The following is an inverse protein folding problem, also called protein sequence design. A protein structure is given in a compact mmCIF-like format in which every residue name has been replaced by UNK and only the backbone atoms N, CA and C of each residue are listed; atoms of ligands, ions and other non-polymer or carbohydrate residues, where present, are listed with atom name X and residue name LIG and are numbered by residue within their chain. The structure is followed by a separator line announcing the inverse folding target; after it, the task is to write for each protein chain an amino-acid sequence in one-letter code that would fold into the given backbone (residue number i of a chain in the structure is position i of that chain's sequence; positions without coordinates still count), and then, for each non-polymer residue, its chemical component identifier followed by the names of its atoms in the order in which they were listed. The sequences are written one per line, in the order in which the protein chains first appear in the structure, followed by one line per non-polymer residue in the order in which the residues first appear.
data_IF_231581332134
#
_entry.id   IF_231581332134
#
_cell.length_a   1.000
_cell.length_b   1.000
_cell.length_c   1.000
_cell.angle_alpha   90.00
_cell.angle_beta   90.00
_cell.angle_gamma   90.00
#
_symmetry.space_group_name_H-M   'P 1'
#
loop_
_entity.id
_entity.type
_entity.pdbx_description
1 polymer ?
#
# COMPACT_ATOMS: atom_id res chain seq x y z
N UNK A 1 -7.02 24.66 -3.85
CA UNK A 1 -7.32 23.56 -3.91
C UNK A 1 -6.90 22.18 -3.20
N UNK A 2 -5.59 22.18 -2.23
CA UNK A 2 -5.29 21.18 -1.73
C UNK A 2 -5.75 21.48 -0.35
N UNK A 3 -5.56 22.95 0.57
CA UNK A 3 -6.91 23.28 1.25
C UNK A 3 -8.36 22.64 1.00
N UNK A 4 -8.73 22.66 0.32
CA UNK A 4 -10.57 22.71 0.20
C UNK A 4 -10.50 20.76 0.13
N UNK A 5 -9.39 20.19 -0.80
CA UNK A 5 -9.55 18.72 -0.48
C UNK A 5 -9.46 18.39 1.02
N UNK A 6 -8.46 18.91 1.68
CA UNK A 6 -7.84 18.58 2.74
C UNK A 6 -9.45 18.47 4.12
N UNK A 7 -10.15 19.55 3.52
CA UNK A 7 -11.74 19.45 4.44
C UNK A 7 -12.28 18.17 4.06
N UNK A 8 -12.87 17.99 3.15
CA UNK A 8 -13.38 16.97 2.51
C UNK A 8 -13.14 15.73 2.72
N UNK A 9 -11.15 15.96 1.91
CA UNK A 9 -10.79 14.11 2.25
C UNK A 9 -10.96 13.57 3.90
N UNK A 10 -10.40 14.83 4.90
CA UNK A 10 -10.52 14.57 6.39
C UNK A 10 -11.64 14.76 7.52
N UNK A 11 -13.04 15.49 7.00
CA UNK A 11 -13.61 15.13 8.23
C UNK A 11 -14.76 14.83 7.73
N UNK A 12 -14.97 13.75 6.75
CA UNK A 12 -16.38 12.97 6.26
C UNK A 12 -16.03 11.45 6.23
N UNK A 13 -14.78 11.07 6.41
CA UNK A 13 -14.02 10.13 6.04
C UNK A 13 -14.50 9.20 7.15
N UNK A 14 -15.64 8.37 7.57
CA UNK A 14 -16.17 7.34 8.26
C UNK A 14 -16.04 6.19 7.53
N UNK A 15 -15.24 5.55 7.85
CA UNK A 15 -14.71 3.89 7.09
C UNK A 15 -16.15 3.27 7.91
N UNK A 16 -17.13 2.34 8.09
CA UNK A 16 -17.44 1.64 9.09
C UNK A 16 -16.61 -0.08 9.31
N UNK A 17 -16.20 -0.56 9.61
CA UNK A 17 -15.09 -1.59 9.42
C UNK A 17 -16.24 -2.63 10.59
N UNK A 18 -17.13 -2.49 11.10
CA UNK A 18 -17.59 -3.48 11.95
C UNK A 18 -17.66 -4.85 10.81
N UNK A 19 -18.39 -4.93 9.94
CA UNK A 19 -17.75 -6.53 9.08
C UNK A 19 -16.60 -6.79 8.98
N UNK A 20 -15.85 -6.07 8.34
CA UNK A 20 -14.03 -6.08 8.23
C UNK A 20 -13.54 -6.75 9.46
N UNK A 21 -14.00 -5.73 10.60
CA UNK A 21 -13.53 -6.97 12.23
C UNK A 21 -13.97 -8.61 12.34
N UNK A 22 -14.97 -8.48 11.85
CA UNK A 22 -15.97 -9.73 11.79
C UNK A 22 -15.02 -11.02 10.96
N UNK A 23 -14.67 -10.03 9.88
CA UNK A 23 -14.32 -11.21 8.82
C UNK A 23 -13.04 -11.33 9.64
N UNK A 24 -11.79 -10.61 9.87
CA UNK A 24 -10.88 -11.01 10.24
C UNK A 24 -10.72 -11.79 11.93
N UNK A 25 -11.93 -11.81 12.57
CA UNK A 25 -12.16 -12.66 13.69
C UNK A 25 -12.20 -13.63 13.32
N UNK A 26 -13.19 -14.02 12.05
CA UNK A 26 -13.25 -15.64 11.45
C UNK A 26 -12.34 -16.24 10.84
N UNK A 27 -10.83 -15.17 10.53
CA UNK A 27 -10.28 -16.19 10.27
C UNK A 27 -9.14 -17.23 11.00
N UNK A 28 -8.50 -18.43 9.95
CA UNK A 28 -7.83 -18.87 10.86
C UNK A 28 -6.35 -18.39 11.49
N UNK A 29 -5.70 -18.72 12.25
CA UNK A 29 -4.27 -17.98 12.63
C UNK A 29 -3.16 -17.99 11.54
N UNK A 30 -3.17 -19.26 10.52
CA UNK A 30 -2.33 -19.82 9.66
C UNK A 30 -2.69 -18.17 8.40
N UNK A 31 -4.15 -17.75 8.54
CA UNK A 31 -4.72 -16.95 7.13
C UNK A 31 -4.14 -15.56 7.57
N UNK A 32 -4.54 -15.34 9.33
CA UNK A 32 -3.92 -14.43 9.62
C UNK A 32 -2.33 -13.68 9.79
N UNK A 33 -1.63 -14.97 10.02
CA UNK A 33 0.10 -14.81 9.05
C UNK A 33 0.11 -14.61 7.49
N UNK A 34 -0.55 -15.51 6.61
CA UNK A 34 -0.55 -15.04 5.63
C UNK A 34 -0.97 -13.87 4.86
N UNK A 35 -2.17 -13.05 5.50
CA UNK A 35 -2.99 -12.26 4.87
C UNK A 35 -3.00 -11.28 6.28
N UNK A 36 -1.64 -10.78 6.43
CA UNK A 36 -2.32 -9.82 7.61
C UNK A 36 -2.98 -8.46 7.25
N UNK A 37 -4.02 -8.49 7.78
CA UNK A 37 -5.46 -7.49 7.78
C UNK A 37 -5.43 -6.65 8.82
N UNK A 38 -4.16 -6.73 10.02
CA UNK A 38 -4.10 -5.84 11.35
C UNK A 38 -3.23 -5.03 10.33
N UNK A 39 -4.05 -3.78 10.01
CA UNK A 39 -3.66 -2.29 9.61
C UNK A 39 -2.49 -1.77 10.84
N UNK A 40 -3.34 -1.90 11.92
CA UNK A 40 -1.81 -1.69 12.89
C UNK A 40 -0.65 -2.04 12.58
N UNK A 41 -0.28 -3.17 12.37
CA UNK A 41 1.04 -3.85 12.63
C UNK A 41 1.79 -3.15 11.50
N UNK A 42 1.33 -2.86 10.37
CA UNK A 42 1.45 -2.66 9.08
C UNK A 42 3.21 -1.35 9.14
N UNK A 43 4.73 -1.35 9.20
CA UNK A 43 5.45 -0.52 8.67
C UNK A 43 5.30 -0.19 7.69
N UNK A 44 4.39 1.07 7.11
CA UNK A 44 4.07 1.92 6.09
C UNK A 44 4.97 2.03 5.34
N UNK A 45 6.37 2.30 5.43
CA UNK A 45 7.41 2.79 4.33
C UNK A 45 7.67 1.68 3.65
N UNK A 46 8.19 0.36 4.61
CA UNK A 46 8.40 -1.03 4.77
C UNK A 46 7.52 -1.36 3.12
N UNK A 47 6.19 -1.21 3.43
CA UNK A 47 5.01 -2.15 2.75
C UNK A 47 5.03 -1.06 1.33
N UNK A 48 4.86 -0.15 1.58
CA UNK A 48 4.86 0.99 0.16
C UNK A 48 6.32 0.60 -0.83
N UNK A 49 7.18 0.57 -0.49
CA UNK A 49 8.70 0.35 -1.00
C UNK A 49 8.90 -0.59 -1.31
N UNK A 50 7.88 -2.05 -1.15
CA UNK A 50 7.75 -3.34 -1.33
C UNK A 50 6.92 -3.06 -2.59
N UNK A 51 5.69 -2.97 -2.26
CA UNK A 51 4.87 -2.67 -3.09
C UNK A 51 4.90 -1.89 -4.78
N UNK A 52 5.70 -0.84 -4.30
CA UNK A 52 6.39 0.15 -5.47
C UNK A 52 7.59 -1.26 -6.54
N UNK A 53 8.14 -1.57 -5.34
CA UNK A 53 9.14 -2.53 -6.35
C UNK A 53 8.40 -3.39 -7.22
N UNK A 54 7.25 -4.26 -6.31
CA UNK A 54 6.56 -5.11 -7.19
C UNK A 54 5.93 -4.94 -8.11
N UNK A 55 5.72 -3.78 -8.29
CA UNK A 55 4.55 -2.82 -9.16
C UNK A 55 5.36 -2.65 -10.27
N UNK A 56 6.78 -2.27 -10.11
CA UNK A 56 8.00 -1.73 -11.60
C UNK A 56 8.34 -3.30 -11.97
N UNK A 57 8.78 -4.07 -10.86
CA UNK A 57 8.94 -5.88 -11.57
C UNK A 57 7.81 -6.31 -12.43
N UNK A 58 6.73 -6.72 -11.80
CA UNK A 58 5.92 -7.60 -12.39
C UNK A 58 4.86 -6.97 -13.36
N UNK A 59 4.57 -5.59 -12.83
CA UNK A 59 3.38 -4.80 -14.10
C UNK A 59 4.22 -4.19 -15.28
N UNK A 60 5.37 -3.47 -14.71
CA UNK A 60 5.98 -2.29 -15.47
C UNK A 60 6.80 -3.30 -16.05
N UNK A 61 7.36 -4.16 -15.78
CA UNK A 61 8.70 -5.23 -16.46
C UNK A 61 9.40 -4.90 -16.46
N UNK A 62 10.01 -3.73 -15.44
CA UNK A 62 10.62 -2.99 -15.11
C UNK A 62 11.88 -3.54 -14.18
N UNK A 63 13.44 -4.14 -15.27
CA UNK A 63 13.88 -5.21 -14.54
C UNK A 63 15.15 -4.43 -13.55
N UNK A 64 15.14 -3.96 -12.33
CA UNK A 64 16.03 -3.46 -11.61
C UNK A 64 17.19 -3.02 -12.11
N UNK A 65 18.02 -3.95 -12.63
CA UNK A 65 19.27 -3.86 -13.45
C UNK A 65 19.35 -2.85 -14.86
N UNK A 66 18.00 -2.57 -15.19
CA UNK A 66 18.33 -2.32 -17.01
C UNK A 66 18.69 -0.96 -17.10
N UNK A 67 19.60 -0.44 -17.72
CA UNK A 67 20.16 0.72 -17.68
C UNK A 67 18.78 1.78 -18.06
N UNK A 68 17.70 1.28 -18.12
CA UNK A 68 16.90 2.35 -18.79
C UNK A 68 16.03 2.53 -17.72
N UNK A 69 15.97 1.73 -16.47
CA UNK A 69 15.49 1.81 -15.48
C UNK A 69 16.23 3.25 -14.34
N UNK A 70 17.49 3.05 -14.69
CA UNK A 70 18.60 4.01 -13.86
C UNK A 70 18.27 5.48 -14.51
N UNK A 71 17.81 5.36 -15.63
CA UNK A 71 17.84 6.41 -16.34
C UNK A 71 16.35 7.19 -15.83
N UNK A 72 15.40 6.64 -15.90
CA UNK A 72 14.29 7.22 -15.15
C UNK A 72 14.28 7.86 -13.84
N UNK A 73 14.89 7.00 -13.04
CA UNK A 73 15.82 7.17 -11.47
C UNK A 73 15.86 8.67 -11.68
N UNK A 74 16.75 8.78 -12.36
CA UNK A 74 17.78 10.09 -12.66
C UNK A 74 17.42 11.24 -13.09
N UNK A 75 16.15 10.98 -13.49
CA UNK A 75 14.70 12.02 -14.40
C UNK A 75 14.10 12.89 -13.47
N UNK A 76 13.83 11.83 -12.29
CA UNK A 76 12.64 12.21 -11.47
C UNK A 76 13.64 13.47 -10.78
N UNK A 77 14.89 13.20 -9.83
CA UNK A 77 15.50 13.99 -8.94
C UNK A 77 15.84 15.08 -9.80
#
# INVERSE_FOLDING_TARGET
MMKDLEFFVFRHFHFDDTRLQELIASQSDMDKSLFNMEISNIVWQDHFLKSIKGFKRHILKENEYSPEAKQRYNKSN
#
